data_IF_609975246917
#
_entry.id   IF_609975246917
#
_cell.length_a   1.000
_cell.length_b   1.000
_cell.length_c   1.000
_cell.angle_alpha   90.00
_cell.angle_beta   90.00
_cell.angle_gamma   90.00
#
_symmetry.space_group_name_H-M   'P 1'
#
loop_
_entity.id
_entity.type
_entity.pdbx_description
1 polymer ?
#
# COMPACT_ATOMS: atom_id res chain seq x y z
N UNK A 1 -10.85 -7.31 -1.35
CA UNK A 1 -11.47 -7.24 -0.34
C UNK A 1 -11.00 -6.68 1.29
N UNK A 2 -11.36 -5.98 1.56
CA UNK A 2 -10.75 -5.51 2.92
C UNK A 2 -11.79 -6.24 3.64
N UNK A 3 -10.90 -6.47 5.25
CA UNK A 3 -11.36 -7.23 6.44
C UNK A 3 -13.03 -6.93 6.96
N UNK A 4 -12.82 -5.54 7.04
CA UNK A 4 -14.25 -4.75 7.65
C UNK A 4 -15.32 -5.06 6.85
N UNK A 5 -14.97 -5.13 5.09
CA UNK A 5 -16.45 -5.41 4.22
C UNK A 5 -16.33 -6.66 4.00
N UNK A 6 -15.41 -7.96 4.40
CA UNK A 6 -15.86 -8.90 4.57
C UNK A 6 -16.64 -9.64 5.30
N UNK A 7 -16.11 -9.47 6.78
CA UNK A 7 -16.35 -9.76 8.21
C UNK A 7 -17.92 -9.01 7.85
N UNK A 8 -18.37 -8.21 8.01
CA UNK A 8 -19.52 -7.17 7.66
C UNK A 8 -20.54 -8.13 6.96
N UNK A 9 -20.21 -8.75 5.82
CA UNK A 9 -21.32 -9.63 5.05
C UNK A 9 -21.27 -10.90 5.17
N UNK A 10 -20.06 -11.47 6.06
CA UNK A 10 -20.41 -12.73 6.43
C UNK A 10 -21.21 -13.00 7.66
N UNK A 11 -21.01 -11.86 8.55
CA UNK A 11 -21.05 -12.19 10.01
C UNK A 11 -22.73 -12.13 10.27
N UNK A 12 -23.91 -11.38 9.50
CA UNK A 12 -25.29 -11.69 9.37
C UNK A 12 -26.08 -13.34 9.25
N UNK A 13 -25.22 -13.82 8.25
CA UNK A 13 -25.10 -15.04 7.82
C UNK A 13 -25.11 -16.04 9.02
N UNK A 14 -23.93 -15.64 9.51
CA UNK A 14 -23.27 -16.78 10.60
C UNK A 14 -24.01 -17.00 11.78
N UNK A 15 -24.91 -15.99 11.76
CA UNK A 15 -25.61 -15.79 13.40
C UNK A 15 -26.90 -16.03 13.47
N UNK A 16 -27.20 -15.71 12.54
CA UNK A 16 -28.98 -16.28 11.86
C UNK A 16 -28.90 -16.66 10.63
N UNK A 17 -29.56 -17.66 10.32
CA UNK A 17 -30.23 -17.95 9.12
C UNK A 17 -31.49 -17.31 8.03
N UNK A 18 -32.16 -16.53 8.94
CA UNK A 18 -32.89 -15.88 8.31
C UNK A 18 -32.47 -14.32 7.95
N UNK A 19 -30.66 -14.28 8.33
CA UNK A 19 -29.87 -13.01 7.53
C UNK A 19 -29.50 -13.08 6.96
N UNK A 20 -29.61 -14.37 5.91
CA UNK A 20 -28.76 -15.12 4.75
C UNK A 20 -28.79 -13.73 3.82
N UNK A 21 -30.21 -12.90 3.34
CA UNK A 21 -30.00 -12.37 2.21
C UNK A 21 -29.52 -11.67 2.15
N UNK A 22 -28.85 -11.33 0.59
CA UNK A 22 -27.70 -10.52 0.26
C UNK A 22 -28.15 -8.87 0.63
N UNK A 23 -29.08 -8.22 0.65
CA UNK A 23 -29.14 -7.40 1.78
C UNK A 23 -28.56 -6.78 2.90
N UNK A 24 -29.06 -8.10 3.72
CA UNK A 24 -28.13 -8.23 5.12
C UNK A 24 -27.01 -8.08 5.18
N UNK A 25 -26.05 -8.40 3.92
CA UNK A 25 -24.74 -8.71 3.94
C UNK A 25 -23.80 -7.31 3.10
N UNK A 26 -24.75 -6.99 2.92
CA UNK A 26 -24.43 -5.49 2.36
C UNK A 26 -24.65 -4.63 3.16
N UNK A 27 -25.68 -4.51 4.25
CA UNK A 27 -26.22 -3.20 5.17
C UNK A 27 -24.79 -3.92 6.33
N UNK A 28 -24.25 -5.10 6.44
CA UNK A 28 -23.78 -5.51 7.47
C UNK A 28 -22.25 -4.81 7.25
N UNK A 29 -21.72 -5.04 5.94
CA UNK A 29 -20.36 -4.55 4.91
C UNK A 29 -20.49 -3.20 5.10
N UNK A 30 -21.74 -2.28 5.23
CA UNK A 30 -21.28 -0.76 5.38
C UNK A 30 -21.60 -0.84 6.71
N UNK A 31 -21.81 -0.86 7.29
CA UNK A 31 -22.30 -0.82 9.09
C UNK A 31 -20.75 -1.02 9.71
N UNK A 32 -19.86 -2.47 8.85
CA UNK A 32 -18.78 -2.42 9.87
C UNK A 32 -17.53 -2.02 9.50
N UNK A 33 -17.61 -1.40 7.59
CA UNK A 33 -16.76 -0.46 7.72
C UNK A 33 -16.89 0.87 8.06
N UNK A 34 -18.08 1.65 8.72
CA UNK A 34 -18.24 3.05 8.88
C UNK A 34 -17.78 2.68 10.60
N UNK A 35 -18.29 1.20 11.20
CA UNK A 35 -17.53 1.31 12.47
C UNK A 35 -16.16 0.99 12.76
N UNK A 36 -15.81 0.60 11.87
CA UNK A 36 -14.05 0.73 12.13
C UNK A 36 -13.24 2.40 11.36
N UNK A 37 -14.42 2.63 10.68
CA UNK A 37 -13.49 4.13 10.08
C UNK A 37 -13.52 5.03 11.02
N UNK A 38 -14.82 5.17 11.63
CA UNK A 38 -15.32 6.02 12.67
C UNK A 38 -14.41 6.37 14.19
N UNK A 39 -13.85 5.63 14.57
CA UNK A 39 -12.55 5.92 15.82
C UNK A 39 -11.63 6.21 14.98
N UNK A 40 -10.65 6.01 14.33
CA UNK A 40 -9.31 6.52 13.75
C UNK A 40 -9.89 7.67 13.26
N UNK A 41 -10.93 8.09 12.27
CA UNK A 41 -11.40 9.56 12.15
C UNK A 41 -11.53 10.26 13.23
N UNK A 42 -12.38 10.09 14.00
CA UNK A 42 -12.11 11.03 14.97
C UNK A 42 -10.77 11.52 15.83
N UNK A 43 -10.07 9.99 15.85
CA UNK A 43 -8.80 10.66 16.64
C UNK A 43 -7.50 11.87 15.81
N UNK A 44 -7.68 11.09 14.27
CA UNK A 44 -7.16 12.45 13.40
C UNK A 44 -7.69 13.48 13.71
N UNK A 45 -8.96 13.95 13.33
CA UNK A 45 -9.48 15.12 13.86
C UNK A 45 -9.04 15.77 15.12
N UNK A 46 -8.90 15.25 16.23
CA UNK A 46 -8.48 15.86 17.75
C UNK A 46 -6.84 15.91 17.47
N UNK A 47 -5.86 15.12 16.89
CA UNK A 47 -4.20 14.97 16.66
C UNK A 47 -4.46 16.13 15.56
N UNK A 48 -4.74 16.31 14.70
CA UNK A 48 -4.85 17.05 13.50
C UNK A 48 -5.08 18.43 14.41
N UNK A 49 -6.00 18.92 14.75
CA UNK A 49 -6.10 20.12 15.42
C UNK A 49 -5.01 20.51 16.64
N UNK A 50 -4.62 19.49 17.83
CA UNK A 50 -3.59 19.41 18.07
C UNK A 50 -2.21 20.14 17.60
N UNK A 51 -2.09 19.18 16.62
CA UNK A 51 -0.76 19.27 15.73
C UNK A 51 -0.78 20.83 15.24
N UNK A 52 -1.60 21.46 14.67
CA UNK A 52 -1.68 22.51 14.06
C UNK A 52 -1.72 23.28 15.06
N UNK A 53 -2.11 23.47 16.48
CA UNK A 53 -1.91 24.26 17.27
C UNK A 53 -0.91 24.68 17.63
N UNK A 54 -0.49 23.70 17.72
CA UNK A 54 1.22 23.31 18.45
C UNK A 54 2.48 23.18 17.24
N UNK A 55 2.19 23.70 16.18
CA UNK A 55 3.03 22.98 15.12
C UNK A 55 4.42 24.15 15.50
N UNK A 56 4.64 24.53 15.94
CA UNK A 56 5.29 25.87 16.51
C UNK A 56 6.49 24.85 16.91
N UNK A 57 5.83 24.26 18.05
CA UNK A 57 6.80 23.38 19.26
C UNK A 57 7.89 22.73 18.74
N UNK A 58 9.16 22.91 19.33
CA UNK A 58 9.64 21.83 19.37
C UNK A 58 9.62 20.11 19.08
N UNK A 59 8.78 19.97 20.16
CA UNK A 59 8.80 18.71 20.30
C UNK A 59 7.96 17.95 18.54
N UNK A 60 7.01 18.51 18.48
CA UNK A 60 6.05 18.52 17.47
C UNK A 60 7.13 18.16 15.91
N UNK A 61 7.66 19.00 16.13
CA UNK A 61 9.16 19.43 14.63
C UNK A 61 9.60 18.34 14.77
N UNK A 62 10.06 17.80 15.86
CA UNK A 62 11.00 16.40 16.13
C UNK A 62 10.65 15.17 15.51
N UNK A 63 9.22 14.92 16.48
CA UNK A 63 7.92 13.82 16.06
C UNK A 63 8.01 13.42 13.85
N UNK A 64 7.64 14.83 13.95
CA UNK A 64 7.58 15.06 11.98
C UNK A 64 9.02 14.47 11.39
N UNK A 65 9.92 15.10 12.06
CA UNK A 65 11.44 14.50 11.60
C UNK A 65 11.53 13.44 11.70
N UNK A 66 10.68 12.64 12.69
CA UNK A 66 10.83 10.87 12.96
C UNK A 66 10.37 10.29 12.39
N UNK A 67 8.94 10.77 11.81
CA UNK A 67 8.13 9.93 10.36
C UNK A 67 8.74 9.70 9.37
N UNK A 68 9.85 10.56 9.14
CA UNK A 68 9.76 10.67 7.75
C UNK A 68 10.99 9.04 7.52
N UNK A 69 12.00 8.86 8.66
CA UNK A 69 12.71 7.45 8.24
C UNK A 69 11.99 6.65 9.07
N UNK A 70 11.09 6.50 9.97
CA UNK A 70 9.85 5.81 9.96
C UNK A 70 9.15 4.77 8.72
N UNK A 71 8.80 5.88 7.76
CA UNK A 71 7.93 5.65 6.23
C UNK A 71 8.71 4.62 5.80
N UNK A 72 9.82 5.19 5.39
CA UNK A 72 10.80 4.13 5.09
C UNK A 72 11.33 3.21 4.80
N UNK A 73 11.70 3.36 6.69
CA UNK A 73 11.89 1.94 7.69
C UNK A 73 10.55 0.32 6.99
N UNK A 74 9.08 1.12 7.54
CA UNK A 74 8.29 0.37 7.36
C UNK A 74 7.94 -0.37 5.52
N UNK A 75 8.26 0.52 4.47
CA UNK A 75 8.05 0.09 3.55
C UNK A 75 9.59 -0.22 3.05
N UNK A 76 10.73 -0.50 3.77
CA UNK A 76 11.66 -1.40 3.39
C UNK A 76 11.70 -2.63 4.08
N UNK A 77 10.27 -2.69 5.52
CA UNK A 77 10.59 -4.00 6.30
C UNK A 77 9.12 -4.71 5.20
N UNK A 78 8.21 -3.98 4.60
CA UNK A 78 7.24 -4.91 3.89
C UNK A 78 8.07 -5.30 2.70
N UNK A 79 8.73 -4.53 1.74
CA UNK A 79 9.50 -5.52 0.75
C UNK A 79 10.38 -6.21 1.29
N UNK A 80 10.96 -6.56 2.53
CA UNK A 80 11.70 -7.80 3.03
C UNK A 80 10.67 -8.83 3.22
N UNK A 81 10.07 -8.82 3.55
CA UNK A 81 9.07 -9.86 4.60
C UNK A 81 8.53 -10.13 2.78
N UNK A 82 8.10 -9.47 1.62
CA UNK A 82 7.96 -10.02 0.65
C UNK A 82 8.88 -10.65 -0.49
N UNK A 83 9.99 -10.52 0.31
CA UNK A 83 11.52 -11.46 -0.51
C UNK A 83 11.52 -12.98 -0.05
N UNK A 84 10.51 -13.78 -0.49
CA UNK A 84 10.63 -15.20 0.28
C UNK A 84 10.50 -15.78 -0.94
N UNK A 85 11.03 -17.37 -0.79
CA UNK A 85 10.81 -17.96 -2.18
C UNK A 85 9.64 -18.13 -3.09
N UNK A 86 8.45 -17.88 -2.44
CA UNK A 86 6.74 -18.19 -3.15
C UNK A 86 6.50 -17.27 -4.08
N UNK A 87 7.57 -15.95 -3.67
CA UNK A 87 7.17 -15.16 -4.26
C UNK A 87 8.27 -14.09 -5.38
N UNK A 88 9.35 -15.06 -5.21
CA UNK A 88 10.56 -14.79 -6.63
C UNK A 88 11.02 -16.10 -6.91
N UNK A 89 11.01 -17.18 -6.45
CA UNK A 89 11.44 -18.07 -7.41
C UNK A 89 10.07 -19.22 -6.96
N UNK A 90 8.71 -19.28 -7.38
CA UNK A 90 7.92 -20.52 -7.10
C UNK A 90 8.08 -21.56 -7.56
N UNK A 91 8.68 -21.53 -9.04
CA UNK A 91 9.19 -22.84 -9.74
C UNK A 91 10.54 -23.21 -9.63
N UNK A 92 11.13 -22.73 -8.10
CA UNK A 92 12.51 -23.16 -8.54
C UNK A 92 13.47 -22.54 -9.63
N UNK A 93 12.99 -22.20 -10.47
CA UNK A 93 13.64 -21.40 -12.02
C UNK A 93 14.28 -19.99 -11.62
N UNK A 94 15.99 -20.19 -11.08
CA UNK A 94 16.68 -18.89 -11.51
C UNK A 94 16.13 -17.96 -12.62
N UNK A 95 15.63 -17.80 -13.30
CA UNK A 95 15.26 -16.73 -14.68
C UNK A 95 14.29 -15.80 -14.17
N UNK A 96 13.30 -16.14 -13.49
CA UNK A 96 12.53 -15.64 -12.90
C UNK A 96 13.05 -14.56 -11.27
N UNK A 97 13.83 -15.10 -10.94
CA UNK A 97 14.73 -14.11 -10.17
C UNK A 97 15.62 -13.17 -10.51
N UNK A 98 16.34 -13.61 -11.96
CA UNK A 98 17.32 -12.40 -12.44
C UNK A 98 16.42 -11.69 -13.28
N UNK A 99 14.77 -11.84 -13.62
CA UNK A 99 13.94 -10.55 -14.32
C UNK A 99 13.57 -9.81 -13.60
N UNK A 100 12.88 -10.65 -12.07
CA UNK A 100 12.50 -10.03 -11.11
C UNK A 100 14.01 -8.60 -10.47
N UNK A 101 15.17 -9.18 -10.66
CA UNK A 101 16.23 -8.62 -9.80
C UNK A 101 16.33 -6.92 -11.18
N UNK A 102 16.50 -7.39 -12.20
CA UNK A 102 16.53 -6.89 -13.59
C UNK A 102 15.03 -5.87 -13.71
N UNK A 103 13.97 -5.68 -13.33
CA UNK A 103 13.19 -4.99 -12.97
C UNK A 103 13.19 -4.04 -12.07
N UNK A 104 13.44 -4.60 -10.98
CA UNK A 104 14.09 -3.61 -9.36
C UNK A 104 15.13 -2.60 -10.17
N UNK A 105 16.19 -3.26 -11.02
CA UNK A 105 17.33 -2.83 -11.23
C UNK A 105 17.24 -1.57 -12.21
N UNK A 106 16.50 -1.98 -13.03
CA UNK A 106 15.33 -0.78 -14.15
C UNK A 106 15.11 0.05 -13.36
N UNK A 107 13.64 -0.35 -12.72
CA UNK A 107 12.71 0.90 -12.21
C UNK A 107 13.85 1.80 -11.17
N UNK A 108 14.65 1.24 -10.40
CA UNK A 108 15.79 2.71 -9.73
C UNK A 108 16.51 2.65 -10.02
N UNK A 109 17.05 2.78 -11.52
CA UNK A 109 17.64 3.49 -12.33
C UNK A 109 16.80 4.71 -13.52
N UNK A 110 15.12 4.24 -13.70
CA UNK A 110 14.59 5.32 -14.22
C UNK A 110 14.15 6.34 -13.27
N UNK A 111 14.34 6.36 -11.44
CA UNK A 111 13.68 6.87 -10.72
C UNK A 111 14.90 7.56 -10.61
N UNK A 112 15.88 7.54 -10.30
CA UNK A 112 17.04 8.21 -10.01
C UNK A 112 18.17 8.83 -10.81
N UNK A 113 18.08 8.02 -11.82
CA UNK A 113 18.88 9.12 -13.30
C UNK A 113 17.84 10.09 -13.97
N UNK A 114 18.22 11.09 -14.35
CA UNK A 114 17.45 11.36 -15.16
C UNK A 114 17.45 11.62 -16.80
N UNK A 115 16.27 11.18 -17.54
CA UNK A 115 16.74 10.29 -18.67
C UNK A 115 17.00 11.74 -19.44
N UNK A 116 17.87 11.26 -20.41
CA UNK A 116 18.81 12.35 -21.24
C UNK A 116 17.31 12.09 -22.83
N UNK A 117 16.93 12.49 -22.90
CA UNK A 117 15.90 12.43 -24.70
C UNK A 117 16.10 13.63 -25.34
N UNK A 118 16.79 13.43 -26.19
CA UNK A 118 16.90 14.50 -27.66
C UNK A 118 16.83 16.23 -27.54
N UNK A 119 17.83 16.45 -25.72
CA UNK A 119 17.60 17.55 -25.35
C UNK A 119 17.11 17.90 -24.75
N UNK A 120 16.43 17.30 -23.71
CA UNK A 120 15.64 17.86 -21.71
C UNK A 120 16.04 16.41 -21.45
N UNK A 121 16.38 16.68 -20.30
CA UNK A 121 16.69 15.96 -18.89
C UNK A 121 15.25 16.03 -18.39
N UNK A 122 14.51 14.56 -18.25
CA UNK A 122 13.06 14.66 -17.86
C UNK A 122 13.02 13.83 -16.71
N UNK A 123 12.80 14.22 -15.66
CA UNK A 123 12.42 13.75 -14.25
C UNK A 123 10.96 12.71 -14.60
N UNK A 124 10.82 11.49 -14.14
CA UNK A 124 9.85 10.65 -14.16
C UNK A 124 9.39 10.36 -12.92
N UNK A 125 7.98 10.97 -13.07
CA UNK A 125 7.15 10.84 -11.73
C UNK A 125 7.57 9.44 -11.02
N UNK A 126 7.92 9.28 -9.64
CA UNK A 126 7.86 7.85 -9.11
C UNK A 126 6.84 6.89 -9.37
N UNK A 127 5.26 7.78 -9.63
CA UNK A 127 3.88 7.08 -9.53
C UNK A 127 4.19 6.45 -10.76
N UNK A 128 4.34 6.77 -11.93
CA UNK A 128 4.55 6.25 -13.48
C UNK A 128 5.50 4.61 -13.29
N UNK A 129 6.76 5.14 -12.66
CA UNK A 129 7.39 4.26 -12.59
C UNK A 129 6.80 2.86 -12.08
N UNK A 130 6.06 2.56 -10.93
CA UNK A 130 5.08 2.00 -10.03
C UNK A 130 4.37 1.14 -11.18
N UNK A 131 3.62 1.95 -12.15
CA UNK A 131 2.57 1.36 -12.86
C UNK A 131 3.37 0.54 -13.69
N UNK A 132 4.45 1.29 -14.35
CA UNK A 132 4.94 0.46 -15.55
C UNK A 132 5.39 -0.67 -15.21
N UNK A 133 6.18 -0.72 -13.43
CA UNK A 133 7.06 -2.08 -13.61
C UNK A 133 5.68 -2.98 -13.43
N UNK A 134 4.42 -2.40 -12.49
CA UNK A 134 3.55 -3.43 -12.06
C UNK A 134 2.85 -3.90 -13.28
N UNK A 135 2.79 -3.33 -14.76
CA UNK A 135 2.58 -3.62 -15.81
C UNK A 135 3.15 -5.05 -16.40
N UNK A 136 4.34 -4.48 -15.99
CA UNK A 136 5.37 -4.99 -16.95
C UNK A 136 5.43 -6.34 -16.36
N UNK A 137 5.64 -6.71 -14.64
CA UNK A 137 5.09 -7.69 -14.13
C UNK A 137 3.86 -8.69 -14.59
N UNK A 138 2.78 -8.12 -14.55
CA UNK A 138 1.64 -8.94 -15.08
C UNK A 138 1.88 -9.55 -16.25
N UNK A 139 2.62 -8.91 -17.48
CA UNK A 139 2.86 -9.34 -18.97
C UNK A 139 3.82 -10.54 -18.55
N UNK A 140 4.75 -10.25 -17.63
CA UNK A 140 6.35 -11.36 -17.42
C UNK A 140 5.85 -12.54 -16.65
N UNK A 141 4.87 -12.58 -16.06
CA UNK A 141 4.31 -13.69 -14.57
C UNK A 141 2.97 -13.96 -15.07
N UNK A 142 1.81 -12.95 -15.26
CA UNK A 142 0.82 -12.96 -15.13
C UNK A 142 0.22 -13.74 -16.93
N UNK A 143 0.86 -13.69 -17.55
CA UNK A 143 0.67 -14.65 -18.81
C UNK A 143 1.53 -16.01 -19.33
#
# INVERSE_FOLDING_TARGET
INSATYIGYVAPSAINPQLTGIWWGILGSCLATIAVVTPPYILTLYCSHFITKHSDSGAIKAIFAGLRPVVVGLIASAAILLMNKENFCPDGKTSQLITSIAICMASFCLVFFKIPLKNKKIKIHPIYVIILAGIAGYIIYGI
#
